data_IF_212916344109
#
_entry.id   IF_212916344109
#
_cell.length_a   1.000
_cell.length_b   1.000
_cell.length_c   1.000
_cell.angle_alpha   90.00
_cell.angle_beta   90.00
_cell.angle_gamma   90.00
#
_symmetry.space_group_name_H-M   'P 1'
#
loop_
_entity.id
_entity.type
_entity.pdbx_description
1 polymer ?
#
# COMPACT_ATOMS: atom_id res chain seq x y z
N UNK A 1 28.60 29.12 -62.82
CA UNK A 1 29.55 28.81 -61.79
C UNK A 1 29.77 29.58 -60.50
N UNK A 2 29.86 29.30 -59.35
CA UNK A 2 30.31 29.17 -58.00
C UNK A 2 28.71 30.03 -56.68
N UNK A 3 27.87 29.15 -56.64
CA UNK A 3 27.74 28.67 -55.50
C UNK A 3 28.48 29.87 -54.75
N UNK A 4 27.38 30.16 -53.47
CA UNK A 4 27.30 30.67 -51.81
C UNK A 4 25.67 29.89 -51.65
N UNK A 5 26.68 29.47 -50.29
CA UNK A 5 25.45 28.52 -49.47
C UNK A 5 24.42 29.22 -48.68
N UNK A 6 22.69 28.87 -48.46
CA UNK A 6 22.35 29.24 -47.97
C UNK A 6 22.09 28.37 -46.17
N UNK A 7 22.26 29.11 -44.91
CA UNK A 7 22.68 29.57 -43.81
C UNK A 7 21.09 29.22 -42.98
N UNK A 8 21.02 27.77 -42.69
CA UNK A 8 19.67 27.18 -42.30
C UNK A 8 19.89 27.27 -40.45
N UNK A 9 19.59 28.11 -39.67
CA UNK A 9 19.41 28.59 -38.13
C UNK A 9 18.64 27.30 -37.73
N UNK A 10 19.21 26.10 -37.64
CA UNK A 10 18.76 25.06 -36.54
C UNK A 10 17.95 25.79 -35.15
N UNK A 11 17.14 26.09 -34.68
CA UNK A 11 16.54 26.30 -33.34
C UNK A 11 16.33 25.26 -33.16
N UNK A 12 17.43 24.98 -31.56
CA UNK A 12 17.09 23.41 -31.01
C UNK A 12 16.42 24.10 -29.68
N UNK A 13 14.70 23.57 -29.43
CA UNK A 13 13.88 23.96 -28.51
C UNK A 13 13.73 23.15 -27.55
N UNK A 14 14.95 23.18 -26.70
CA UNK A 14 15.25 22.43 -25.54
C UNK A 14 14.34 22.34 -24.63
N UNK A 15 13.23 21.35 -24.88
CA UNK A 15 11.71 21.14 -24.31
C UNK A 15 12.62 20.56 -22.95
N UNK A 16 12.49 21.27 -21.46
CA UNK A 16 12.50 20.99 -19.88
C UNK A 16 11.62 19.94 -19.75
N UNK A 17 11.46 18.85 -19.75
CA UNK A 17 10.57 18.00 -19.29
C UNK A 17 10.58 18.36 -17.88
N UNK A 18 10.19 18.94 -16.61
CA UNK A 18 9.55 19.61 -15.18
C UNK A 18 9.04 17.51 -15.07
N UNK A 19 9.60 16.82 -14.47
CA UNK A 19 9.05 16.18 -13.52
C UNK A 19 8.75 16.62 -12.28
N UNK A 20 7.12 16.92 -12.40
CA UNK A 20 5.87 17.12 -11.88
C UNK A 20 6.06 16.14 -10.76
N UNK A 21 7.00 16.43 -9.16
CA UNK A 21 6.90 15.51 -8.22
C UNK A 21 5.19 15.61 -7.44
N UNK A 22 4.52 14.95 -8.39
CA UNK A 22 2.72 15.39 -8.14
C UNK A 22 2.78 14.45 -6.59
N UNK A 23 2.42 14.64 -4.93
CA UNK A 23 2.32 14.04 -4.46
C UNK A 23 0.90 12.33 -4.48
N UNK A 24 1.64 11.40 -3.81
CA UNK A 24 0.87 9.85 -4.00
C UNK A 24 -0.58 10.40 -4.19
N UNK A 25 -0.96 9.52 -5.20
CA UNK A 25 -2.73 9.52 -5.92
C UNK A 25 -3.93 8.91 -4.94
N UNK A 26 -2.61 8.08 -4.29
CA UNK A 26 -3.35 7.26 -3.12
C UNK A 26 -2.67 7.42 -1.66
N UNK A 27 -3.43 7.95 -0.71
CA UNK A 27 -3.23 8.31 1.06
C UNK A 27 -3.25 7.07 1.56
N UNK A 28 -2.66 6.98 2.31
CA UNK A 28 -2.52 6.03 3.45
C UNK A 28 -2.60 6.61 4.89
N UNK A 29 -3.51 5.87 5.53
CA UNK A 29 -4.01 6.96 6.86
C UNK A 29 -4.29 5.56 8.19
N UNK A 30 -4.26 5.64 9.36
CA UNK A 30 -4.95 4.73 10.35
C UNK A 30 -3.95 4.01 10.30
N UNK A 31 -2.96 3.57 9.98
CA UNK A 31 -2.00 2.02 9.61
C UNK A 31 -1.35 1.65 10.95
N UNK A 32 -2.04 0.56 11.00
CA UNK A 32 -1.22 0.15 12.29
C UNK A 32 -1.30 -1.57 12.45
N UNK A 33 -0.51 -2.18 13.24
CA UNK A 33 -0.51 -3.68 12.88
C UNK A 33 -0.54 -4.50 14.86
N UNK A 34 -1.56 -4.97 14.54
CA UNK A 34 -2.03 -5.68 16.23
C UNK A 34 -0.88 -7.18 15.88
N UNK A 35 0.21 -7.19 16.60
CA UNK A 35 1.24 -8.46 17.27
C UNK A 35 0.50 -9.31 18.00
N UNK A 36 0.69 -10.66 18.35
CA UNK A 36 0.57 -11.29 18.71
C UNK A 36 1.66 -11.73 19.34
N UNK A 37 1.52 -12.87 20.75
CA UNK A 37 2.96 -12.93 21.46
C UNK A 37 3.38 -14.38 20.27
N UNK A 38 5.01 -14.13 20.39
CA UNK A 38 5.60 -15.31 20.03
C UNK A 38 5.80 -15.05 18.41
N UNK A 39 5.92 -16.37 17.54
CA UNK A 39 5.85 -16.19 15.85
C UNK A 39 4.91 -15.99 15.38
N UNK A 40 3.52 -15.95 16.28
CA UNK A 40 1.95 -15.99 15.78
C UNK A 40 1.69 -15.14 14.63
N UNK A 41 0.58 -15.34 13.38
CA UNK A 41 0.88 -14.51 12.63
C UNK A 41 -0.05 -13.32 12.50
N UNK A 42 0.35 -11.97 12.48
CA UNK A 42 -0.04 -10.58 13.02
C UNK A 42 -0.95 -9.91 11.57
N UNK A 43 -1.73 -9.05 12.81
CA UNK A 43 -2.65 -8.40 11.47
C UNK A 43 -2.06 -6.92 11.19
N UNK A 44 -2.27 -6.27 9.89
CA UNK A 44 -1.85 -4.88 9.61
C UNK A 44 -3.44 -4.04 8.88
N UNK A 45 -3.77 -3.38 9.31
CA UNK A 45 -4.63 -2.50 9.18
C UNK A 45 -4.65 -0.78 8.84
N UNK A 46 -5.38 -0.43 7.91
CA UNK A 46 -5.15 0.55 7.41
C UNK A 46 -5.99 1.41 6.44
N UNK A 47 -6.68 2.73 6.13
CA UNK A 47 -7.55 2.78 5.48
C UNK A 47 -6.65 3.79 4.10
N UNK A 48 -7.16 3.39 2.89
CA UNK A 48 -6.95 4.07 1.60
C UNK A 48 -7.60 5.33 0.75
N UNK A 49 -7.01 6.22 0.53
CA UNK A 49 -7.59 6.88 -0.21
C UNK A 49 -7.30 7.22 -1.59
N UNK A 50 -8.05 6.83 -2.44
CA UNK A 50 -7.58 7.39 -3.72
C UNK A 50 -8.15 8.48 -4.41
N UNK A 51 -7.45 9.45 -4.61
CA UNK A 51 -7.88 10.96 -4.81
C UNK A 51 -7.40 11.17 -6.49
N UNK A 52 -7.36 10.30 -7.25
CA UNK A 52 -7.70 10.39 -8.56
C UNK A 52 -9.07 10.08 -8.92
N UNK A 53 -8.75 10.32 -10.71
CA UNK A 53 -10.80 10.50 -11.03
C UNK A 53 -10.38 8.48 -11.87
N UNK A 54 -9.14 7.70 -11.42
CA UNK A 54 -9.23 6.44 -12.29
C UNK A 54 -9.75 5.48 -10.80
N UNK A 55 -10.03 4.61 -11.16
CA UNK A 55 -10.11 3.59 -10.19
C UNK A 55 -9.09 2.40 -10.29
N UNK A 56 -8.59 2.10 -8.98
CA UNK A 56 -7.68 1.23 -8.97
C UNK A 56 -8.14 0.15 -8.07
N UNK A 57 -6.93 -0.21 -7.92
CA UNK A 57 -7.07 -2.00 -6.86
C UNK A 57 -5.77 -1.90 -6.24
N UNK A 58 -5.69 -2.40 -5.36
CA UNK A 58 -4.78 -2.95 -4.05
C UNK A 58 -4.19 -4.37 -4.72
N UNK A 59 -3.39 -4.83 -4.99
CA UNK A 59 -3.32 -6.17 -5.69
C UNK A 59 -2.23 -7.53 -5.24
N UNK A 60 -1.11 -6.27 -4.11
CA UNK A 60 -0.65 -6.98 -3.11
C UNK A 60 0.18 -6.60 -2.40
N UNK A 61 1.33 -6.75 -1.02
CA UNK A 61 2.09 -6.23 -0.07
C UNK A 61 2.71 -7.22 0.20
N UNK A 62 4.06 -6.21 0.78
CA UNK A 62 5.25 -6.67 1.03
C UNK A 62 6.09 -5.76 2.19
N UNK A 63 6.45 -6.88 2.74
CA UNK A 63 7.46 -6.75 4.21
C UNK A 63 8.41 -6.85 4.35
N UNK A 64 9.56 -6.07 4.31
CA UNK A 64 10.96 -6.63 5.08
C UNK A 64 11.23 -7.36 6.17
N UNK A 65 9.93 -7.02 7.24
CA UNK A 65 10.32 -7.76 8.39
C UNK A 65 9.29 -9.05 8.86
N UNK A 66 8.55 -9.43 7.79
CA UNK A 66 7.88 -10.77 7.55
C UNK A 66 8.67 -11.64 6.20
N UNK A 67 8.25 -12.97 6.38
CA UNK A 67 8.56 -13.22 4.89
C UNK A 67 7.37 -13.05 4.19
N UNK A 68 6.06 -13.25 4.89
CA UNK A 68 4.39 -13.36 3.84
C UNK A 68 4.18 -12.15 4.63
N UNK A 69 3.31 -11.74 3.19
CA UNK A 69 2.39 -10.18 3.41
C UNK A 69 1.15 -10.58 2.76
N UNK A 70 0.13 -11.20 3.27
CA UNK A 70 -1.27 -11.70 2.24
C UNK A 70 -2.63 -10.58 2.13
N UNK A 71 -3.20 -9.93 1.19
CA UNK A 71 -4.34 -9.50 1.71
C UNK A 71 -4.93 -10.69 1.60
N UNK A 72 -6.31 -10.50 3.04
CA UNK A 72 -7.10 -11.47 3.16
C UNK A 72 -8.73 -10.89 3.47
N UNK A 73 -9.51 -11.04 3.24
CA UNK A 73 -10.64 -10.84 4.02
C UNK A 73 -11.27 -11.61 5.17
N UNK A 74 -11.60 -11.43 5.74
CA UNK A 74 -12.54 -11.93 7.01
C UNK A 74 -13.84 -11.96 6.48
N UNK A 75 -14.49 -13.15 7.25
CA UNK A 75 -16.23 -13.33 6.96
C UNK A 75 -16.97 -14.20 8.23
N UNK A 76 -17.93 -13.91 8.53
CA UNK A 76 -19.11 -14.71 9.24
C UNK A 76 -19.54 -15.71 8.62
N UNK A 77 -19.52 -17.13 8.19
CA UNK A 77 -20.24 -18.27 7.70
C UNK A 77 -20.71 -19.03 8.68
N UNK A 78 -21.98 -19.24 8.78
CA UNK A 78 -22.43 -20.57 9.32
C UNK A 78 -22.25 -20.45 10.99
N UNK A 79 -21.80 -18.97 11.62
CA UNK A 79 -21.55 -18.87 13.03
C UNK A 79 -19.85 -18.73 12.91
N UNK A 80 -19.48 -19.43 11.87
CA UNK A 80 -18.01 -19.61 12.10
C UNK A 80 -16.88 -18.88 11.54
N UNK A 81 -15.92 -18.08 12.27
CA UNK A 81 -14.98 -17.33 11.45
C UNK A 81 -13.88 -17.59 10.26
N UNK A 82 -14.30 -17.01 9.30
CA UNK A 82 -13.37 -17.48 8.18
C UNK A 82 -12.43 -16.34 8.16
N UNK A 83 -11.30 -16.85 7.52
CA UNK A 83 -10.18 -15.54 6.72
C UNK A 83 -9.90 -16.49 5.15
N UNK A 84 -10.06 -15.46 4.15
CA UNK A 84 -9.69 -16.13 2.76
C UNK A 84 -8.60 -14.82 2.25
N UNK A 85 -7.75 -15.64 1.64
CA UNK A 85 -7.12 -14.46 0.80
C UNK A 85 -7.77 -13.96 -0.43
N UNK A 86 -7.50 -12.90 -0.45
CA UNK A 86 -8.21 -12.43 -1.97
C UNK A 86 -6.84 -11.92 -2.85
N UNK A 87 -6.86 -12.03 -4.02
CA UNK A 87 -6.02 -11.24 -5.02
C UNK A 87 -6.08 -10.00 -5.25
N UNK A 88 -7.07 -9.70 -4.73
CA UNK A 88 -7.04 -7.66 -4.85
C UNK A 88 -8.23 -7.31 -4.34
N UNK A 89 -8.35 -6.07 -3.95
CA UNK A 89 -9.45 -5.40 -3.18
C UNK A 89 -9.46 -3.99 -3.75
N UNK A 90 -11.15 -3.72 -4.75
CA UNK A 90 -11.31 -2.72 -5.19
C UNK A 90 -10.48 -1.56 -3.93
N UNK A 91 -10.19 -0.54 -4.88
CA UNK A 91 -10.43 1.20 -4.81
C UNK A 91 -10.67 1.86 -5.66
N UNK A 92 -11.75 2.47 -5.42
CA UNK A 92 -12.98 3.62 -5.91
C UNK A 92 -11.92 4.90 -6.60
N UNK A 93 -12.40 5.33 -7.79
CA UNK A 93 -12.05 6.95 -7.90
C UNK A 93 -12.61 8.00 -7.42
N UNK A 94 -11.97 8.69 -6.55
CA UNK A 94 -12.00 9.76 -5.39
C UNK A 94 -13.09 8.77 -3.95
N UNK A 95 -12.45 7.66 -4.33
CA UNK A 95 -12.88 6.71 -2.71
C UNK A 95 -11.88 6.24 -1.97
N UNK A 96 -12.82 5.29 -1.09
CA UNK A 96 -11.79 4.65 -0.17
C UNK A 96 -11.81 3.41 0.23
N UNK A 97 -11.09 2.79 0.76
CA UNK A 97 -11.10 1.47 0.81
C UNK A 97 -10.49 1.11 2.86
N UNK A 98 -11.11 0.23 3.55
CA UNK A 98 -10.81 -0.23 5.01
C UNK A 98 -10.38 -0.85 5.20
N UNK A 99 -9.34 -1.55 5.94
CA UNK A 99 -8.93 -2.07 6.30
C UNK A 99 -9.09 -2.74 8.32
N UNK A 100 -9.94 -3.36 8.54
CA UNK A 100 -9.92 -3.17 9.56
C UNK A 100 -10.79 -4.59 9.92
N UNK A 101 -10.28 -5.18 11.81
CA UNK A 101 -10.77 -6.09 12.09
C UNK A 101 -12.81 -6.59 11.92
N UNK A 102 -12.37 -7.95 11.59
CA UNK A 102 -13.32 -8.17 10.57
C UNK A 102 -13.75 -7.76 9.22
N UNK A 103 -12.60 -6.85 8.42
CA UNK A 103 -12.94 -6.76 6.93
C UNK A 103 -11.76 -7.04 6.56
N UNK A 104 -10.92 -6.55 5.46
CA UNK A 104 -9.74 -6.58 5.15
C UNK A 104 -9.04 -6.39 5.98
N UNK A 105 -7.69 -7.57 5.92
CA UNK A 105 -6.44 -6.85 6.14
C UNK A 105 -4.87 -7.77 5.95
N UNK A 106 -4.01 -7.01 6.09
CA UNK A 106 -2.75 -7.71 6.02
C UNK A 106 -2.47 -8.90 6.96
N UNK A 107 -2.26 -10.22 6.80
CA UNK A 107 -1.70 -11.51 7.03
C UNK A 107 -0.16 -11.17 6.95
N UNK A 108 0.14 -11.29 7.84
CA UNK A 108 1.84 -11.28 8.32
C UNK A 108 2.01 -12.40 8.61
N UNK A 109 3.01 -13.37 8.39
CA UNK A 109 3.43 -14.41 8.82
C UNK A 109 4.81 -14.65 8.81
N UNK A 110 5.54 -15.55 9.62
CA UNK A 110 7.01 -15.64 9.67
C UNK A 110 7.45 -14.51 9.97
N UNK A 111 7.87 -13.73 10.97
CA UNK A 111 8.39 -13.01 11.39
C UNK A 111 10.10 -12.94 11.73
N UNK A 112 10.60 -12.28 10.69
CA UNK A 112 11.76 -12.59 10.37
C UNK A 112 12.52 -12.31 12.04
N UNK A 113 12.10 -11.04 12.22
CA UNK A 113 12.71 -10.79 14.27
C UNK A 113 11.68 -10.78 15.11
N UNK A 114 11.82 -10.90 16.36
CA UNK A 114 10.65 -10.11 16.89
C UNK A 114 10.21 -8.46 16.95
N UNK A 115 8.84 -8.34 16.63
CA UNK A 115 7.79 -7.21 16.81
C UNK A 115 7.03 -6.67 17.62
N UNK A 116 7.32 -6.16 18.04
CA UNK A 116 6.95 -5.49 19.81
C UNK A 116 5.59 -4.39 19.58
N UNK A 117 4.86 -4.16 20.25
CA UNK A 117 4.12 -3.08 20.68
C UNK A 117 5.12 -1.60 20.69
N UNK A 118 4.42 -0.57 20.13
CA UNK A 118 5.08 0.85 19.38
C UNK A 118 6.13 0.92 18.56
N UNK A 119 6.81 -0.52 17.93
CA UNK A 119 8.01 -0.64 16.74
C UNK A 119 7.03 0.43 15.74
N UNK A 120 7.74 0.70 14.86
CA UNK A 120 7.23 1.01 14.04
C UNK A 120 7.67 0.02 12.15
N UNK A 121 7.37 -0.35 11.39
CA UNK A 121 7.58 -0.87 10.46
C UNK A 121 6.68 -0.37 8.79
N UNK A 122 7.64 -0.74 7.71
CA UNK A 122 7.02 -0.27 6.62
C UNK A 122 6.23 -1.43 6.10
N UNK A 123 5.33 -1.55 5.04
CA UNK A 123 4.56 -2.23 4.39
C UNK A 123 4.51 -2.05 3.03
N UNK A 124 4.56 -2.79 1.99
CA UNK A 124 4.47 -1.63 1.00
C UNK A 124 3.41 -2.66 0.35
N UNK A 125 2.64 -1.29 -0.72
CA UNK A 125 1.53 -2.23 -1.44
C UNK A 125 1.82 -1.97 -2.69
N UNK A 126 1.31 -3.02 -4.02
CA UNK A 126 1.13 -3.18 -4.75
C UNK A 126 -0.19 -2.29 -5.53
N UNK A 127 -0.15 -1.61 -6.02
CA UNK A 127 -1.02 -1.07 -6.99
C UNK A 127 -1.54 -1.42 -8.15
N UNK A 128 -2.47 -1.52 -8.67
CA UNK A 128 -2.83 -2.11 -10.27
C UNK A 128 -2.56 -1.24 -11.04
N UNK A 129 -1.96 0.20 -11.03
CA UNK A 129 -1.07 0.87 -12.46
C UNK A 129 -0.02 0.71 -12.14
N UNK A 130 1.11 -0.25 -11.18
CA UNK A 130 2.22 -1.04 -11.26
C UNK A 130 2.55 0.00 -10.27
N UNK A 131 2.08 0.95 -9.42
CA UNK A 131 3.15 1.48 -8.41
C UNK A 131 3.03 0.86 -7.73
N UNK A 132 4.00 1.42 -6.39
CA UNK A 132 4.11 0.71 -5.19
C UNK A 132 3.59 2.05 -4.53
N UNK A 133 2.83 1.75 -3.07
CA UNK A 133 2.77 2.48 -1.98
C UNK A 133 2.90 1.96 -0.45
N UNK A 134 4.81 2.25 -0.11
CA UNK A 134 5.10 2.22 1.03
C UNK A 134 4.11 3.25 2.62
N UNK A 135 3.98 2.32 3.07
CA UNK A 135 2.67 2.93 4.47
C UNK A 135 3.29 2.45 5.45
N UNK A 136 3.84 3.14 6.17
CA UNK A 136 4.25 3.49 7.90
C UNK A 136 3.02 2.74 8.85
N UNK A 137 3.76 1.98 9.73
CA UNK A 137 2.95 0.68 10.68
C UNK A 137 3.45 1.35 11.82
N UNK A 138 2.32 1.39 12.56
CA UNK A 138 2.98 1.25 14.28
C UNK A 138 2.54 -0.24 14.82
N UNK A 139 3.29 -0.96 15.41
CA UNK A 139 2.79 -2.24 16.26
C UNK A 139 1.89 -1.87 16.91
N UNK A 140 0.85 -2.75 17.75
CA UNK A 140 0.08 -2.32 18.79
C UNK A 140 -0.01 -3.66 19.30
N UNK A 141 -0.64 -3.78 21.02
CA UNK A 141 -0.73 -5.02 21.40
C UNK A 141 -1.58 -5.95 20.92
N UNK A 142 -2.02 -6.90 21.48
CA UNK A 142 -2.88 -8.37 20.73
C UNK A 142 -4.68 -7.26 21.30
N UNK A 143 -4.58 -6.86 22.73
CA UNK A 143 -6.04 -6.30 22.54
C UNK A 143 -6.55 -5.13 22.37
N UNK A 144 -5.51 -4.58 21.24
CA UNK A 144 -5.75 -3.05 20.39
C UNK A 144 -6.75 -3.22 19.23
N UNK A 145 -7.74 -2.63 19.46
CA UNK A 145 -9.23 -2.74 18.72
C UNK A 145 -9.26 -1.31 17.41
N UNK A 146 -7.72 -0.80 17.32
CA UNK A 146 -8.09 0.47 16.61
C UNK A 146 -6.80 1.07 16.70
N UNK A 147 -6.43 2.12 15.72
CA UNK A 147 -4.65 2.94 15.55
C UNK A 147 -4.24 3.61 16.72
N UNK A 148 -5.14 3.79 17.46
CA UNK A 148 -5.30 4.72 18.52
C UNK A 148 -4.89 4.02 20.22
N UNK A 149 -5.09 2.69 20.28
CA UNK A 149 -5.07 2.22 21.28
C UNK A 149 -3.53 1.40 21.41
#
# INVERSE_FOLDING_TARGET
MMLRSLAAALLVFATTAHAADTAPVVDASAAWIRVLPGSLPAGAYVTFENRSTTALKIVGAESADYAEAMIHRSSTEGGMGRMEMVDSVPLPANGKVEFNPGGYHVMLEKPKHPVKAGDTLTITFDLSDGKKLPVSFVARPANATGPKD
#
